data_IF_251294989566
#
_entry.id   IF_251294989566
#
_cell.length_a   1.000
_cell.length_b   1.000
_cell.length_c   1.000
_cell.angle_alpha   90.00
_cell.angle_beta   90.00
_cell.angle_gamma   90.00
#
_symmetry.space_group_name_H-M   'P 1'
#
loop_
_entity.id
_entity.type
_entity.pdbx_description
1 polymer ?
#
# COMPACT_ATOMS: atom_id res chain seq x y z
N UNK A 1 -15.80 11.78 3.42
CA UNK A 1 -15.10 10.71 2.19
C UNK A 1 -15.98 11.27 0.76
N UNK A 2 -17.35 11.42 0.80
CA UNK A 2 -17.79 11.61 -0.09
C UNK A 2 -17.88 12.90 -0.68
N UNK A 3 -18.00 14.26 -0.34
CA UNK A 3 -17.25 15.52 -0.75
C UNK A 3 -16.42 15.48 -1.57
N UNK A 4 -15.72 15.02 -0.99
CA UNK A 4 -14.21 14.91 -1.76
C UNK A 4 -14.11 13.93 -2.77
N UNK A 5 -14.70 12.99 -2.79
CA UNK A 5 -15.40 12.37 -4.46
C UNK A 5 -16.07 12.99 -5.41
N UNK A 6 -17.11 13.25 -4.89
CA UNK A 6 -18.02 14.35 -5.85
C UNK A 6 -17.16 15.88 -6.24
N UNK A 7 -15.76 15.96 -5.25
CA UNK A 7 -15.69 17.28 -5.95
C UNK A 7 -14.39 17.06 -6.80
N UNK A 8 -13.60 15.96 -6.88
CA UNK A 8 -13.15 15.11 -7.19
C UNK A 8 -14.16 14.83 -9.05
N UNK A 9 -14.40 14.09 -9.05
CA UNK A 9 -15.23 13.98 -10.13
C UNK A 9 -16.06 15.16 -11.06
N UNK A 10 -16.25 16.41 -10.00
CA UNK A 10 -16.72 17.85 -10.89
C UNK A 10 -15.42 18.10 -11.58
N UNK A 11 -14.17 17.99 -10.96
CA UNK A 11 -12.76 18.89 -11.38
C UNK A 11 -11.66 18.04 -11.96
N UNK A 12 -11.60 16.88 -11.52
CA UNK A 12 -10.54 16.12 -11.79
C UNK A 12 -9.48 16.61 -11.53
N UNK A 13 -8.97 17.29 -10.10
CA UNK A 13 -7.90 17.73 -9.46
C UNK A 13 -7.31 16.74 -9.20
N UNK A 14 -7.23 15.67 -8.43
CA UNK A 14 -6.50 14.49 -8.55
C UNK A 14 -6.33 13.62 -9.48
N UNK A 15 -5.46 13.26 -9.90
CA UNK A 15 -5.18 12.12 -11.21
C UNK A 15 -4.85 10.44 -10.29
N UNK A 16 -5.49 9.59 -10.51
CA UNK A 16 -4.74 8.07 -10.15
C UNK A 16 -3.58 8.69 -11.45
N UNK A 17 -2.70 7.96 -11.16
CA UNK A 17 -0.81 7.53 -11.69
C UNK A 17 -1.40 7.34 -12.72
N UNK A 18 -0.67 8.49 -13.76
CA UNK A 18 -0.32 8.40 -15.33
C UNK A 18 0.86 7.46 -15.60
N UNK A 19 0.91 6.60 -16.51
CA UNK A 19 1.49 5.15 -16.93
C UNK A 19 2.74 6.49 -17.67
N UNK A 20 2.56 7.66 -18.05
CA UNK A 20 3.37 8.02 -18.71
C UNK A 20 4.58 8.79 -18.22
N UNK A 21 4.45 8.91 -16.79
CA UNK A 21 5.30 9.41 -15.69
C UNK A 21 5.94 7.89 -14.89
N UNK A 22 7.03 7.74 -15.81
CA UNK A 22 8.27 6.50 -15.66
C UNK A 22 8.53 6.99 -14.47
N UNK A 23 9.04 6.34 -13.37
CA UNK A 23 9.48 6.76 -11.68
C UNK A 23 8.60 7.23 -10.87
N UNK A 24 7.72 7.62 -10.86
CA UNK A 24 6.61 8.28 -9.78
C UNK A 24 6.10 6.70 -9.06
N UNK A 25 6.85 6.53 -8.19
CA UNK A 25 6.99 5.41 -7.23
C UNK A 25 5.70 5.91 -6.13
N UNK A 26 5.51 6.98 -5.97
CA UNK A 26 4.91 7.43 -4.66
C UNK A 26 3.24 7.73 -5.12
N UNK A 27 2.92 7.59 -6.46
CA UNK A 27 1.32 8.25 -7.04
C UNK A 27 1.22 9.41 -6.93
N UNK A 28 2.60 10.15 -6.92
CA UNK A 28 2.05 11.99 -6.36
C UNK A 28 1.00 12.88 -7.41
N UNK A 29 0.46 12.39 -8.08
CA UNK A 29 -0.63 12.79 -8.53
C UNK A 29 -2.44 12.41 -7.68
N UNK A 30 -1.98 11.16 -7.09
CA UNK A 30 -3.74 11.47 -6.17
C UNK A 30 -2.94 11.80 -4.85
N UNK A 31 -1.79 12.45 -4.30
CA UNK A 31 -1.70 12.40 -2.80
C UNK A 31 -1.96 13.99 -2.66
N UNK A 32 -3.33 14.24 -1.32
CA UNK A 32 -3.46 15.27 -0.59
C UNK A 32 -2.71 16.29 -0.11
N UNK A 33 -2.05 15.45 0.71
CA UNK A 33 -1.47 15.72 2.07
C UNK A 33 -0.29 14.88 2.18
N UNK A 34 1.01 15.68 1.94
CA UNK A 34 2.14 15.18 2.78
C UNK A 34 3.25 15.55 3.21
N UNK A 35 4.22 15.20 3.81
CA UNK A 35 4.96 15.86 4.38
C UNK A 35 6.73 15.80 3.71
N UNK A 36 7.14 16.93 3.96
CA UNK A 36 8.44 16.82 3.43
C UNK A 36 9.29 16.33 4.25
N UNK A 37 10.47 15.14 3.99
CA UNK A 37 11.34 15.22 4.80
C UNK A 37 12.54 14.97 4.12
N UNK A 38 13.75 16.28 4.37
CA UNK A 38 14.87 16.19 3.57
C UNK A 38 15.87 15.15 4.21
N UNK A 39 15.42 14.47 5.23
CA UNK A 39 16.35 13.02 5.68
C UNK A 39 16.41 11.68 5.01
N UNK A 40 15.17 12.01 4.25
CA UNK A 40 14.44 10.44 3.87
C UNK A 40 15.36 10.20 2.99
N UNK A 41 15.70 10.46 2.19
CA UNK A 41 16.76 9.53 1.32
C UNK A 41 17.53 9.01 2.16
N UNK A 42 18.53 9.70 3.32
CA UNK A 42 19.89 8.92 4.05
C UNK A 42 18.91 8.01 4.93
N UNK A 43 17.52 7.68 5.48
CA UNK A 43 17.27 6.97 6.21
C UNK A 43 16.84 5.72 5.34
N UNK A 44 16.27 6.08 4.53
CA UNK A 44 16.12 5.35 3.09
C UNK A 44 17.48 4.41 2.42
N UNK A 45 18.86 4.70 2.12
CA UNK A 45 19.62 4.52 1.69
C UNK A 45 20.36 3.82 3.22
N UNK A 46 19.96 3.55 4.23
CA UNK A 46 20.72 3.40 5.54
C UNK A 46 19.62 1.86 5.36
N UNK A 47 18.63 1.74 4.86
CA UNK A 47 17.36 0.74 4.93
C UNK A 47 17.90 -0.25 3.72
N UNK A 48 18.30 0.67 2.36
CA UNK A 48 18.94 -0.03 1.11
C UNK A 48 20.32 -1.14 1.65
N UNK A 49 20.84 -0.12 2.38
CA UNK A 49 22.34 -0.93 2.60
C UNK A 49 21.81 -2.03 3.52
N UNK A 50 20.94 -2.22 4.31
CA UNK A 50 20.30 -3.84 5.11
C UNK A 50 19.82 -4.21 4.15
N UNK A 51 19.17 -4.60 2.76
CA UNK A 51 18.86 -5.15 1.85
C UNK A 51 19.57 -5.28 0.98
N UNK A 52 20.62 -5.01 0.50
CA UNK A 52 22.11 -5.09 -0.40
C UNK A 52 22.45 -6.57 -0.64
N UNK A 53 22.14 -7.39 -1.24
CA UNK A 53 22.89 -9.13 -1.24
C UNK A 53 24.34 -9.16 -0.72
N UNK A 54 24.93 -8.07 -1.20
CA UNK A 54 26.44 -8.01 -0.70
C UNK A 54 26.74 -7.71 0.45
N UNK A 55 25.86 -7.24 1.20
CA UNK A 55 25.49 -6.67 3.03
C UNK A 55 25.53 -7.71 3.75
N UNK A 56 26.36 -7.89 4.58
CA UNK A 56 26.19 -9.36 5.50
C UNK A 56 24.72 -9.79 6.21
N UNK A 57 23.82 -8.49 6.11
CA UNK A 57 22.72 -8.26 6.73
C UNK A 57 21.84 -7.59 5.73
N UNK A 58 20.71 -8.13 5.41
CA UNK A 58 19.78 -8.04 4.35
C UNK A 58 18.40 -8.36 4.61
N UNK A 59 17.26 -7.53 3.95
CA UNK A 59 16.03 -7.69 4.43
C UNK A 59 15.33 -7.90 3.18
N UNK A 60 14.48 -8.82 2.73
CA UNK A 60 14.00 -9.14 1.61
C UNK A 60 12.43 -9.38 1.88
N UNK A 61 11.92 -8.99 0.97
CA UNK A 61 10.34 -9.71 0.63
C UNK A 61 10.32 -11.02 -0.08
N UNK A 62 10.02 -12.05 0.50
CA UNK A 62 10.01 -13.10 0.37
C UNK A 62 8.92 -13.59 -0.91
N UNK A 63 9.64 -14.39 -2.22
CA UNK A 63 8.28 -14.22 -3.46
C UNK A 63 7.31 -15.22 -2.55
N UNK A 64 6.99 -16.00 -1.81
CA UNK A 64 5.80 -16.41 -1.67
C UNK A 64 5.23 -15.32 -0.82
N UNK A 65 5.84 -14.28 0.35
CA UNK A 65 4.81 -12.95 0.80
C UNK A 65 4.56 -12.36 -0.88
N UNK A 66 5.05 -12.19 -1.62
CA UNK A 66 4.55 -10.94 -2.56
C UNK A 66 3.87 -11.86 -3.42
N UNK A 67 3.66 -12.82 -3.98
CA UNK A 67 2.85 -13.84 -4.68
C UNK A 67 1.79 -13.55 -4.05
N UNK A 68 1.90 -14.53 -2.98
CA UNK A 68 0.63 -15.10 -1.88
C UNK A 68 0.02 -14.29 -0.92
N UNK A 69 0.50 -13.30 -0.39
CA UNK A 69 0.19 -12.34 0.53
C UNK A 69 -0.17 -10.95 -0.02
N UNK A 70 0.58 -10.63 -1.06
CA UNK A 70 0.02 -9.09 -1.27
C UNK A 70 -0.53 -9.22 -2.82
N UNK A 71 -0.01 -10.12 -4.05
CA UNK A 71 -0.26 -10.03 -5.19
C UNK A 71 -1.30 -10.86 -6.01
N UNK A 72 -1.85 -11.83 -4.84
CA UNK A 72 -2.51 -12.98 -5.11
C UNK A 72 -3.28 -13.20 -6.28
N UNK A 73 -2.47 -14.08 -7.37
CA UNK A 73 -3.29 -14.41 -8.45
C UNK A 73 -3.27 -13.49 -9.65
N UNK A 74 -2.45 -12.13 -9.26
CA UNK A 74 -2.23 -11.10 -10.33
C UNK A 74 -0.92 -11.06 -10.83
N UNK A 75 0.40 -11.76 -9.98
CA UNK A 75 1.43 -12.45 -10.92
C UNK A 75 0.85 -13.62 -11.86
N UNK A 76 1.02 -13.45 -13.36
CA UNK A 76 1.20 -14.65 -14.40
C UNK A 76 2.79 -14.76 -14.84
N UNK A 77 2.18 -15.41 -15.81
CA UNK A 77 3.39 -16.19 -16.68
C UNK A 77 4.08 -14.65 -17.98
N UNK A 78 2.86 -13.69 -17.52
CA UNK A 78 3.26 -12.54 -18.60
C UNK A 78 3.81 -11.69 -18.09
N UNK A 79 3.80 -11.48 -16.62
CA UNK A 79 4.11 -10.32 -15.83
C UNK A 79 2.60 -9.95 -14.73
N UNK A 80 2.85 -8.66 -14.56
CA UNK A 80 1.77 -8.23 -13.10
C UNK A 80 1.32 -6.76 -13.83
N UNK A 81 -0.14 -6.51 -13.93
CA UNK A 81 -1.03 -5.40 -14.41
C UNK A 81 -0.66 -4.08 -13.05
N UNK A 82 -0.62 -4.62 -12.09
CA UNK A 82 -0.84 -3.94 -10.67
C UNK A 82 0.69 -3.21 -10.95
N UNK A 83 0.89 -1.73 -10.55
CA UNK A 83 1.97 -0.59 -10.58
C UNK A 83 2.48 -0.46 -9.33
N UNK A 84 1.74 -1.18 -8.69
CA UNK A 84 2.59 -1.28 -7.37
C UNK A 84 3.52 -2.20 -7.50
N UNK A 85 3.54 -3.56 -7.56
CA UNK A 85 3.97 -4.61 -8.07
C UNK A 85 5.37 -4.28 -9.03
N UNK A 86 5.05 -3.60 -10.32
CA UNK A 86 5.62 -2.82 -11.30
C UNK A 86 6.47 -1.67 -10.63
N UNK A 87 6.22 -1.05 -9.59
CA UNK A 87 7.42 -0.09 -9.58
C UNK A 87 7.79 -0.18 -7.87
N UNK A 88 7.74 -1.20 -6.90
CA UNK A 88 7.67 -1.00 -5.71
C UNK A 88 8.92 -2.27 -5.64
N UNK A 89 8.63 -3.38 -6.19
CA UNK A 89 8.80 -4.87 -6.41
C UNK A 89 10.28 -4.76 -6.98
N UNK A 90 11.52 -5.10 -6.51
CA UNK A 90 13.07 -4.97 -7.77
C UNK A 90 13.06 -6.82 -7.15
N UNK A 91 13.21 -7.50 -8.62
CA UNK A 91 13.29 -8.81 -8.19
C UNK A 91 15.11 -8.65 -8.45
N UNK A 92 15.33 -9.51 -7.90
CA UNK A 92 17.48 -9.59 -8.33
C UNK A 92 17.94 -10.40 -9.41
N UNK A 93 16.76 -10.85 -10.28
CA UNK A 93 16.64 -11.66 -11.28
C UNK A 93 16.77 -13.31 -11.02
N UNK A 94 16.85 -13.60 -9.91
CA UNK A 94 17.06 -15.05 -9.18
C UNK A 94 15.56 -15.69 -8.61
N UNK A 95 14.30 -14.62 -8.85
CA UNK A 95 12.91 -14.93 -8.45
C UNK A 95 12.55 -15.30 -7.18
N UNK A 96 13.26 -15.13 -6.16
CA UNK A 96 13.08 -15.59 -4.83
C UNK A 96 13.34 -14.65 -3.94
N UNK A 97 13.92 -13.33 -4.29
CA UNK A 97 13.64 -12.28 -2.98
C UNK A 97 13.44 -11.02 -4.22
N UNK A 98 12.59 -10.12 -3.04
CA UNK A 98 11.94 -8.96 -4.16
C UNK A 98 12.41 -7.68 -3.33
N UNK A 99 13.34 -6.75 -3.45
CA UNK A 99 13.40 -5.27 -2.91
C UNK A 99 12.48 -4.23 -2.44
N UNK A 100 12.12 -4.04 -1.84
CA UNK A 100 11.13 -2.66 -2.11
C UNK A 100 11.74 -1.18 -2.42
N UNK A 101 11.20 -1.02 -3.08
CA UNK A 101 11.68 0.43 -3.98
C UNK A 101 10.75 1.54 -3.80
N UNK A 102 9.91 1.65 -2.96
CA UNK A 102 8.91 2.57 -3.29
C UNK A 102 9.46 4.02 -2.79
N UNK A 103 10.69 4.15 -1.77
CA UNK A 103 11.13 5.19 -1.33
C UNK A 103 12.52 5.47 -1.56
N UNK A 104 12.95 4.50 -2.74
CA UNK A 104 14.23 4.74 -3.02
C UNK A 104 14.60 6.27 -3.53
N UNK A 105 15.64 6.55 -3.88
CA UNK A 105 15.56 7.67 -4.77
C UNK A 105 15.64 7.56 -6.30
N UNK A 106 15.29 8.30 -6.48
CA UNK A 106 14.68 8.90 -7.85
C UNK A 106 15.60 9.79 -8.40
N UNK A 107 16.36 9.08 -9.11
CA UNK A 107 17.51 10.03 -10.54
C UNK A 107 16.83 10.14 -11.48
N UNK A 108 16.13 11.48 -11.80
CA UNK A 108 15.79 12.16 -12.13
C UNK A 108 16.23 13.72 -13.23
N UNK A 109 16.53 13.43 -14.49
CA UNK A 109 16.83 15.39 -14.63
C UNK A 109 15.99 16.18 -14.41
N UNK A 110 14.57 15.50 -14.28
CA UNK A 110 13.61 16.93 -13.65
C UNK A 110 13.73 17.02 -12.31
N UNK A 111 14.18 18.13 -11.93
CA UNK A 111 14.93 18.44 -10.75
C UNK A 111 13.50 18.87 -9.89
N UNK A 112 12.18 19.26 -10.44
CA UNK A 112 11.20 19.31 -9.56
C UNK A 112 10.78 18.11 -9.47
N UNK A 113 10.90 16.91 -10.13
CA UNK A 113 9.95 15.32 -9.94
C UNK A 113 11.07 14.91 -9.01
N UNK A 114 12.15 15.13 -9.25
CA UNK A 114 13.19 14.61 -8.12
C UNK A 114 12.96 15.09 -6.92
N UNK A 115 12.95 16.19 -6.70
CA UNK A 115 12.32 16.34 -5.25
C UNK A 115 11.26 15.94 -4.75
N UNK A 116 10.22 16.12 -5.66
CA UNK A 116 9.30 15.63 -4.71
C UNK A 116 8.83 14.32 -4.95
N UNK A 117 9.75 13.34 -5.15
CA UNK A 117 9.64 11.99 -5.41
C UNK A 117 10.47 11.64 -4.13
N UNK A 118 11.85 12.35 -4.27
CA UNK A 118 12.62 11.96 -2.80
C UNK A 118 12.09 12.26 -1.62
N UNK A 119 11.74 13.43 -1.31
CA UNK A 119 11.68 14.02 -0.15
C UNK A 119 10.27 13.86 0.28
N UNK A 120 8.81 13.59 -0.15
CA UNK A 120 7.43 13.33 -0.15
C UNK A 120 7.54 11.93 0.50
N UNK A 121 7.07 12.44 1.93
CA UNK A 121 6.32 10.75 2.44
C UNK A 121 4.59 11.46 2.14
N UNK A 122 3.75 10.87 1.50
CA UNK A 122 2.54 10.51 1.24
C UNK A 122 1.83 10.24 2.59
N UNK A 123 0.76 11.02 3.36
CA UNK A 123 -0.03 10.95 4.47
C UNK A 123 -1.23 10.32 4.45
N UNK A 124 -1.71 11.66 3.22
CA UNK A 124 -3.34 11.42 2.68
C UNK A 124 -3.57 11.21 1.36
N UNK A 125 -3.74 9.91 0.61
CA UNK A 125 -4.28 10.18 -0.99
C UNK A 125 -5.73 9.95 -1.04
N UNK A 126 -6.03 9.90 -2.37
CA UNK A 126 -7.08 9.49 -3.05
C UNK A 126 -7.68 8.25 -2.65
N UNK A 127 -6.42 7.54 -2.70
CA UNK A 127 -7.37 6.01 -2.56
C UNK A 127 -7.55 5.77 -1.32
N UNK A 128 -7.13 6.54 -0.20
CA UNK A 128 -7.67 6.19 1.03
C UNK A 128 -8.96 6.79 1.26
N UNK A 129 -9.23 7.98 0.65
CA UNK A 129 -10.39 8.76 0.44
C UNK A 129 -11.93 7.13 -0.19
N UNK A 130 -11.36 6.63 -1.00
CA UNK A 130 -12.34 5.98 -1.33
C UNK A 130 -12.07 4.62 -1.00
N UNK A 131 -11.27 3.91 0.01
CA UNK A 131 -11.61 2.95 0.46
C UNK A 131 -12.52 3.52 1.94
N UNK A 132 -12.51 4.39 2.36
CA UNK A 132 -12.92 5.45 3.80
C UNK A 132 -14.46 4.87 3.37
N UNK A 133 -14.99 5.40 2.01
CA UNK A 133 -16.02 5.83 0.98
C UNK A 133 -16.56 4.42 1.10
N UNK A 134 -15.80 3.53 0.59
CA UNK A 134 -16.47 1.90 0.23
C UNK A 134 -16.21 1.29 1.48
N UNK A 135 -15.99 1.39 2.62
CA UNK A 135 -15.81 0.76 4.01
C UNK A 135 -17.77 1.23 4.31
N UNK A 136 -17.40 2.75 4.62
CA UNK A 136 -18.66 3.31 5.36
C UNK A 136 -19.72 2.75 4.52
N UNK A 137 -19.88 2.56 3.22
CA UNK A 137 -21.40 2.08 2.48
C UNK A 137 -21.50 1.02 2.35
N UNK A 138 -20.34 -0.52 2.21
CA UNK A 138 -20.61 -1.87 1.29
C UNK A 138 -22.23 -2.33 2.45
N UNK A 139 -22.18 -2.05 2.93
CA UNK A 139 -23.70 -2.84 3.64
C UNK A 139 -24.93 -2.29 3.59
N UNK A 140 -25.20 -0.99 3.28
CA UNK A 140 -26.36 -0.54 2.61
C UNK A 140 -26.47 -0.64 1.09
N UNK A 141 -25.02 -0.25 0.08
CA UNK A 141 -24.79 -0.45 -0.94
C UNK A 141 -23.34 -1.11 -1.39
N UNK A 142 -23.52 -1.89 -1.73
CA UNK A 142 -22.71 -2.76 -2.25
C UNK A 142 -21.91 -2.55 -3.44
N UNK A 143 -22.56 -2.47 -4.24
CA UNK A 143 -22.41 -1.95 -5.55
C UNK A 143 -21.66 -0.88 -5.83
N UNK A 144 -21.91 0.36 -5.25
CA UNK A 144 -21.42 1.53 -4.95
C UNK A 144 -19.96 1.20 -4.49
N UNK A 145 -20.22 0.58 -3.28
CA UNK A 145 -18.50 0.34 -2.54
C UNK A 145 -17.83 -0.67 -3.19
N UNK A 146 -18.24 -1.20 -4.39
CA UNK A 146 -17.75 -2.52 -5.38
C UNK A 146 -17.04 -1.18 -6.41
N UNK A 147 -17.36 -0.14 -7.03
CA UNK A 147 -17.07 1.22 -7.66
C UNK A 147 -16.20 2.20 -7.14
N UNK A 148 -16.31 2.44 -5.69
CA UNK A 148 -15.39 3.18 -5.05
C UNK A 148 -13.48 2.37 -5.15
N UNK A 149 -14.01 0.75 -4.70
CA UNK A 149 -12.54 0.11 -4.43
C UNK A 149 -12.47 0.07 -6.34
N UNK A 150 -13.05 -0.32 -7.07
CA UNK A 150 -12.83 -0.58 -8.62
C UNK A 150 -12.12 0.49 -9.31
N UNK A 151 -12.53 1.61 -8.64
CA UNK A 151 -11.56 3.07 -9.05
C UNK A 151 -10.21 3.14 -8.16
N UNK A 152 -9.84 3.39 -7.38
CA UNK A 152 -8.68 2.64 -6.65
C UNK A 152 -7.82 1.35 -7.78
N UNK A 153 -8.48 0.16 -8.01
CA UNK A 153 -7.80 -1.26 -8.63
C UNK A 153 -7.19 -0.48 -10.02
N UNK A 154 -8.51 0.34 -10.97
CA UNK A 154 -7.95 0.48 -11.94
C UNK A 154 -7.26 1.77 -12.09
N UNK A 155 -7.03 2.69 -11.09
CA UNK A 155 -6.23 3.25 -11.08
C UNK A 155 -4.50 3.29 -10.98
N UNK A 156 -4.46 2.09 -10.25
CA UNK A 156 -3.48 1.16 -10.60
C UNK A 156 -2.63 0.12 -11.08
N UNK A 157 -3.67 0.75 -12.46
CA UNK A 157 -3.29 -0.53 -13.43
C UNK A 157 -3.86 -1.89 -13.82
N UNK A 158 -4.59 -2.13 -12.48
CA UNK A 158 -5.60 -3.63 -12.76
C UNK A 158 -6.45 -3.16 -13.77
N UNK A 159 -6.78 -4.28 -14.40
CA UNK A 159 -7.67 -4.86 -15.59
C UNK A 159 -9.13 -5.87 -14.98
N UNK A 160 -10.11 -5.85 -15.96
CA UNK A 160 -11.19 -6.44 -15.45
C UNK A 160 -10.50 -8.31 -15.30
N UNK A 161 -9.64 -8.67 -16.32
CA UNK A 161 -9.19 -9.66 -16.11
C UNK A 161 -8.32 -10.01 -15.24
N UNK A 162 -7.73 -9.21 -14.33
CA UNK A 162 -6.84 -9.42 -13.00
C UNK A 162 -7.82 -10.43 -12.12
N UNK A 163 -7.06 -11.56 -11.61
CA UNK A 163 -7.30 -11.86 -10.28
C UNK A 163 -8.21 -10.93 -9.44
N UNK A 164 -7.57 -10.17 -8.62
CA UNK A 164 -7.91 -9.54 -7.83
C UNK A 164 -8.62 -8.34 -8.03
N UNK A 165 -9.31 -8.44 -9.78
CA UNK A 165 -10.52 -7.73 -9.64
C UNK A 165 -11.86 -8.61 -10.27
N UNK A 166 -11.78 -9.67 -10.83
CA UNK A 166 -12.70 -10.97 -10.88
C UNK A 166 -12.73 -11.37 -9.01
N UNK A 167 -12.38 -10.52 -8.26
CA UNK A 167 -12.29 -11.15 -6.82
C UNK A 167 -13.05 -9.93 -6.06
N UNK A 168 -12.99 -8.85 -6.66
CA UNK A 168 -14.03 -7.99 -5.91
C UNK A 168 -15.12 -8.04 -6.83
N UNK A 169 -15.39 -8.22 -7.98
CA UNK A 169 -16.52 -8.36 -9.16
C UNK A 169 -17.02 -9.24 -8.28
N UNK A 170 -17.23 -10.79 -7.34
CA UNK A 170 -17.27 -11.74 -7.20
C UNK A 170 -17.41 -11.51 -5.61
N UNK A 171 -17.28 -10.06 -5.33
CA UNK A 171 -17.00 -10.30 -3.94
C UNK A 171 -18.98 -9.90 -3.53
N UNK A 172 -19.29 -10.34 -2.44
CA UNK A 172 -20.62 -9.92 -1.51
C UNK A 172 -20.46 -9.50 -0.05
N UNK A 173 -21.15 -8.99 0.58
CA UNK A 173 -21.27 -8.46 1.93
C UNK A 173 -20.19 -9.60 3.13
N UNK A 174 -20.33 -10.43 2.87
CA UNK A 174 -19.52 -11.39 3.85
C UNK A 174 -18.15 -10.90 3.66
N UNK A 175 -17.59 -10.75 2.42
CA UNK A 175 -16.46 -10.65 2.34
C UNK A 175 -15.66 -9.74 1.56
N UNK A 176 -16.36 -8.83 1.03
CA UNK A 176 -16.11 -7.37 0.47
C UNK A 176 -14.96 -6.77 1.80
N UNK A 177 -14.95 -6.75 2.86
CA UNK A 177 -13.91 -6.19 3.81
C UNK A 177 -12.59 -7.20 3.59
N UNK A 178 -12.58 -8.53 3.24
CA UNK A 178 -11.21 -8.86 3.07
C UNK A 178 -10.43 -8.26 1.63
N UNK A 179 -11.10 -8.16 0.66
CA UNK A 179 -10.88 -7.56 -0.78
C UNK A 179 -10.70 -6.77 -0.83
N UNK A 180 -11.38 -5.88 0.40
CA UNK A 180 -10.74 -3.75 0.69
C UNK A 180 -9.54 -4.38 1.04
N UNK A 181 -9.69 -4.62 2.82
CA UNK A 181 -8.66 -4.99 3.18
C UNK A 181 -7.09 -5.61 2.66
N UNK A 182 -7.16 -6.49 1.80
CA UNK A 182 -6.48 -6.88 0.83
C UNK A 182 -5.94 -5.55 -0.32
N UNK A 183 -6.38 -4.90 -0.91
CA UNK A 183 -6.21 -4.22 -1.56
C UNK A 183 -5.69 -3.09 -1.12
N UNK A 184 -5.87 -2.39 0.31
CA UNK A 184 -5.42 -1.69 1.36
C UNK A 184 -3.78 -1.78 1.13
N UNK A 185 -3.43 -3.31 2.09
CA UNK A 185 -2.40 -3.52 2.78
C UNK A 185 -1.17 -3.33 1.25
N UNK A 186 -1.46 -3.56 -0.21
CA UNK A 186 -0.78 -3.29 -0.90
C UNK A 186 -0.36 -1.82 -0.95
N UNK A 187 -1.89 -1.08 -1.00
CA UNK A 187 -1.45 1.18 -1.37
C UNK A 187 -0.71 0.88 0.41
N UNK A 188 -0.93 0.60 1.27
CA UNK A 188 0.11 1.03 2.14
C UNK A 188 1.19 0.26 2.65
N UNK A 189 1.33 -0.47 2.34
CA UNK A 189 2.94 -1.22 2.25
C UNK A 189 4.37 -0.24 2.36
N UNK A 190 5.00 -0.84 3.37
CA UNK A 190 5.63 0.34 4.40
C UNK A 190 5.56 1.54 4.74
N UNK A 191 4.01 1.79 4.69
CA UNK A 191 3.56 3.17 5.22
C UNK A 191 2.95 3.03 7.12
N UNK A 192 2.90 1.95 7.49
CA UNK A 192 2.36 1.58 9.16
C UNK A 192 1.11 1.52 9.17
N UNK A 193 0.52 2.41 8.14
CA UNK A 193 -1.05 2.46 8.41
C UNK A 193 -1.84 1.12 8.38
N UNK A 194 -1.66 0.31 7.46
CA UNK A 194 -2.18 -1.02 7.84
C UNK A 194 -2.85 -1.77 9.58
N UNK A 195 -1.49 -1.51 9.83
CA UNK A 195 -1.66 -1.66 11.41
C UNK A 195 -2.67 -1.01 11.90
N UNK A 196 -3.52 0.09 11.73
CA UNK A 196 -4.23 0.67 12.84
C UNK A 196 -5.53 0.62 11.74
N UNK A 197 -5.56 -0.35 10.53
CA UNK A 197 -6.68 -0.62 9.99
C UNK A 197 -7.42 -1.92 10.68
N UNK A 198 -5.91 -2.87 10.85
CA UNK A 198 -6.39 -4.21 11.13
C UNK A 198 -7.04 -3.79 12.89
N UNK A 199 -6.47 -2.93 13.68
CA UNK A 199 -6.56 -2.62 14.92
C UNK A 199 -7.74 -2.40 15.44
N UNK A 200 -8.29 -1.10 14.49
CA UNK A 200 -9.90 -0.97 14.20
C UNK A 200 -10.62 -1.65 13.92
N UNK A 201 -10.56 -2.61 13.09
CA UNK A 201 -11.15 -4.04 12.24
C UNK A 201 -11.30 -5.01 13.40
N UNK A 202 -10.32 -4.98 14.36
CA UNK A 202 -10.23 -6.22 15.49
C UNK A 202 -9.74 -7.66 14.72
N UNK A 203 -9.40 -7.20 13.69
CA UNK A 203 -9.25 -8.94 12.82
C UNK A 203 -7.34 -9.00 12.95
N UNK A 204 -7.01 -10.44 13.09
CA UNK A 204 -6.03 -10.46 13.14
C UNK A 204 -5.28 -10.42 12.20
N UNK A 205 -3.96 -9.85 12.55
CA UNK A 205 -2.83 -9.72 10.98
C UNK A 205 -1.76 -10.92 10.75
N UNK A 206 -2.02 -11.22 9.34
CA UNK A 206 -1.27 -12.32 8.83
C UNK A 206 0.29 -12.10 8.85
N UNK A 207 0.67 -13.17 9.79
CA UNK A 207 2.04 -12.87 10.02
C UNK A 207 2.86 -13.51 8.67
N UNK A 208 4.17 -13.51 8.89
CA UNK A 208 5.67 -13.49 7.35
C UNK A 208 5.12 -15.45 7.32
N UNK A 209 4.89 -15.72 8.59
CA UNK A 209 4.70 -17.65 7.88
C UNK A 209 3.64 -17.51 7.98
N UNK A 210 3.27 -18.14 6.60
CA UNK A 210 1.81 -18.60 6.00
C UNK A 210 1.68 -19.80 7.14
N UNK A 211 0.06 -19.40 7.32
CA UNK A 211 -0.62 -20.61 8.36
C UNK A 211 -0.95 -19.44 9.52
N UNK A 212 0.18 -18.85 10.02
CA UNK A 212 0.22 -17.57 11.44
C UNK A 212 -0.58 -16.48 11.04
N UNK A 213 -1.39 -16.18 12.49
CA UNK A 213 -1.39 -15.16 12.92
C UNK A 213 -0.81 -14.22 14.07
N UNK A 214 -1.54 -12.81 14.13
CA UNK A 214 -0.80 -11.97 14.88
C UNK A 214 -2.37 -11.55 15.89
N UNK A 215 -3.26 -11.82 16.39
CA UNK A 215 -4.24 -11.43 17.10
C UNK A 215 -4.55 -10.30 17.66
N UNK A 216 -5.36 -9.65 17.26
CA UNK A 216 -5.84 -8.31 17.76
C UNK A 216 -6.10 -7.97 19.12
N UNK A 217 -5.30 -8.22 19.89
CA UNK A 217 -5.83 -7.93 22.08
C UNK A 217 -4.48 -7.09 22.13
N UNK A 218 -5.31 -6.84 23.83
CA UNK A 218 -4.63 -5.52 24.69
C UNK A 218 -2.75 -6.88 24.14
N UNK A 219 -2.61 -7.82 24.37
CA UNK A 219 -1.63 -7.95 24.27
C UNK A 219 -0.20 -7.84 23.53
N UNK A 220 -0.60 -7.73 22.21
CA UNK A 220 -0.09 -7.66 21.50
C UNK A 220 -0.28 -6.31 20.32
N UNK A 221 -1.26 -5.15 20.73
CA UNK A 221 -1.81 -3.99 20.27
C UNK A 221 -1.83 -2.49 21.29
N UNK A 222 -1.52 -3.05 22.58
CA UNK A 222 -1.36 -1.92 23.33
C UNK A 222 -0.11 -1.57 23.77
N UNK A 223 1.07 -0.93 23.74
CA UNK A 223 2.46 -0.61 24.27
C UNK A 223 1.89 -0.53 25.39
N UNK A 224 3.00 -1.12 26.37
CA UNK A 224 2.82 -0.85 27.87
C UNK A 224 3.16 0.24 28.36
N UNK A 225 3.03 0.88 29.55
CA UNK A 225 3.55 2.23 29.99
C UNK A 225 4.63 1.88 30.54
N UNK A 226 5.71 2.85 29.79
CA UNK A 226 6.82 2.94 30.33
C UNK A 226 7.54 2.46 31.77
N UNK A 227 8.18 1.87 31.92
CA UNK A 227 8.52 1.98 34.04
C UNK A 227 8.90 3.02 34.14
N UNK A 228 9.32 3.81 33.37
CA UNK A 228 9.76 5.63 34.13
C UNK A 228 8.60 5.81 34.85
N UNK A 229 7.30 5.60 33.93
CA UNK A 229 5.92 6.42 34.13
C UNK A 229 5.46 5.82 35.31
N UNK A 230 5.53 4.46 35.64
CA UNK A 230 5.10 3.52 36.50
C UNK A 230 5.61 3.79 38.04
N UNK A 231 6.69 4.12 38.09
CA UNK A 231 7.18 4.75 39.02
C UNK A 231 7.23 6.06 39.99
N UNK A 232 6.44 6.33 38.83
CA UNK A 232 6.13 8.07 39.65
C UNK A 232 4.98 8.16 40.80
N UNK A 233 4.62 7.63 41.29
CA UNK A 233 3.74 7.03 41.49
C UNK A 233 3.63 6.74 43.42
#
# INVERSE_FOLDING_TARGET
>A
AKEIIDYQNKTNAFRFYDQTRYGDKKFYSDILWGVESLDLIEYVNAINELTNPDSYYHYYIRVANVKDNYFQGDITSSGCNDLRYKHWMYDYGNGTEYRFTKYEKYDNEDRTQAKINNYLIPMVRMSEVYYIAAEAIYKSNLEEAKEYLRKVKSGRGLRASDASMLNLDNANESNFMSVLVNDARREWLGEGQIFFMYKRLKESIPAVRAGNVIPIDAEHVILPIPDSETNLN
#
